data_IF_927053380948
#
_entry.id   IF_927053380948
#
_cell.length_a   1.000
_cell.length_b   1.000
_cell.length_c   1.000
_cell.angle_alpha   90.00
_cell.angle_beta   90.00
_cell.angle_gamma   90.00
#
_symmetry.space_group_name_H-M   'P 1'
#
loop_
_entity.id
_entity.type
_entity.pdbx_description
1 polymer ?
#
# COMPACT_ATOMS: atom_id res chain seq x y z
N UNK A 1 -0.95 15.94 8.94
CA UNK A 1 -0.73 14.45 9.63
C UNK A 1 0.78 14.56 10.37
N UNK A 2 0.56 14.05 10.88
CA UNK A 2 2.09 13.57 11.71
C UNK A 2 2.38 12.18 11.66
N UNK A 3 3.26 11.40 11.89
CA UNK A 3 3.65 9.92 11.95
C UNK A 3 2.74 9.66 12.85
N UNK A 4 2.24 9.87 13.97
CA UNK A 4 1.64 9.49 15.41
C UNK A 4 0.24 9.09 15.04
N UNK A 5 -0.05 9.93 13.79
CA UNK A 5 -1.70 10.01 13.18
C UNK A 5 -1.88 8.66 12.40
N UNK A 6 -0.69 8.37 11.86
CA UNK A 6 -0.84 6.77 10.67
C UNK A 6 -0.64 5.46 11.74
N UNK A 7 0.57 5.46 12.22
CA UNK A 7 0.96 4.63 12.97
C UNK A 7 0.78 4.33 15.04
N UNK A 8 0.06 5.64 15.44
CA UNK A 8 -0.54 5.61 16.37
C UNK A 8 0.09 6.16 17.67
N UNK A 9 -0.16 6.44 18.70
CA UNK A 9 0.54 7.00 19.85
C UNK A 9 0.16 6.30 21.18
N UNK A 10 0.82 7.20 22.60
CA UNK A 10 1.04 6.93 23.81
C UNK A 10 0.29 7.81 24.15
N UNK A 11 -0.71 7.92 25.14
CA UNK A 11 -1.74 8.28 25.79
C UNK A 11 -1.36 8.07 27.22
N UNK A 12 -1.02 9.20 27.96
CA UNK A 12 -1.55 8.88 29.34
C UNK A 12 -2.37 9.12 30.14
N UNK A 13 -2.69 8.41 30.57
CA UNK A 13 -4.47 8.38 31.55
C UNK A 13 -4.25 8.69 33.00
N UNK A 14 -4.46 9.86 33.11
CA UNK A 14 -4.31 10.12 34.48
C UNK A 14 -5.16 9.51 35.78
N UNK A 15 -6.20 9.02 35.20
CA UNK A 15 -7.20 8.40 36.46
C UNK A 15 -6.45 7.06 36.97
N UNK A 16 -5.81 6.04 35.82
CA UNK A 16 -5.18 5.08 36.43
C UNK A 16 -3.57 5.57 36.60
N UNK A 17 -3.18 6.44 36.48
CA UNK A 17 -1.70 6.69 36.47
C UNK A 17 -0.72 6.29 35.73
N UNK A 18 -1.70 6.04 34.24
CA UNK A 18 -0.43 5.01 33.23
C UNK A 18 -0.40 5.25 31.78
N UNK A 19 0.47 4.97 31.34
CA UNK A 19 0.29 4.70 29.56
C UNK A 19 -0.45 3.69 28.57
N UNK A 20 -1.10 4.41 27.74
CA UNK A 20 -1.85 3.36 27.08
C UNK A 20 -1.79 3.94 25.87
N UNK A 21 -1.60 2.36 24.70
CA UNK A 21 -1.69 2.63 23.58
C UNK A 21 -2.38 3.05 22.92
N UNK A 22 -2.74 4.17 22.02
CA UNK A 22 -3.81 4.12 21.11
C UNK A 22 -2.96 3.54 19.51
N UNK A 23 -3.77 2.66 19.32
CA UNK A 23 -3.41 2.23 17.62
C UNK A 23 -3.59 2.94 16.82
N UNK A 24 -3.12 3.58 15.75
CA UNK A 24 -3.22 4.31 14.39
C UNK A 24 -3.83 3.24 13.17
N UNK A 25 -4.37 4.08 12.12
CA UNK A 25 -5.19 3.12 11.25
C UNK A 25 -4.04 1.94 10.29
N UNK A 26 -3.41 2.23 10.79
CA UNK A 26 -1.85 0.81 10.36
C UNK A 26 -2.19 -0.65 10.48
N UNK A 27 -3.05 -0.20 12.01
CA UNK A 27 -3.56 -1.93 12.57
C UNK A 27 -4.82 -2.35 11.67
N UNK A 28 -4.25 -2.80 10.67
CA UNK A 28 -5.56 -2.90 9.31
C UNK A 28 -4.96 -4.09 8.29
N UNK A 29 -5.57 -4.54 7.61
CA UNK A 29 -4.80 -5.54 6.79
C UNK A 29 -4.73 -5.08 5.86
N UNK A 30 -5.50 -4.11 5.30
CA UNK A 30 -5.70 -3.45 3.94
C UNK A 30 -5.51 -1.68 4.43
N UNK A 31 -4.25 -1.25 3.78
CA UNK A 31 -4.41 0.33 4.21
C UNK A 31 -4.36 1.19 2.87
N UNK A 32 -5.80 2.11 2.83
CA UNK A 32 -5.35 3.05 2.18
C UNK A 32 -4.85 4.13 2.05
N UNK A 33 -3.41 4.49 1.43
CA UNK A 33 -2.93 6.00 1.84
C UNK A 33 -3.35 6.82 0.49
N UNK A 34 -4.62 7.25 0.78
CA UNK A 34 -4.74 8.53 -0.54
C UNK A 34 -4.01 9.58 -0.49
N UNK A 35 -3.46 10.04 -1.87
CA UNK A 35 -2.95 11.04 -2.02
C UNK A 35 -1.53 11.54 -1.32
N UNK A 36 -1.03 10.53 -1.13
CA UNK A 36 0.30 9.64 -0.03
C UNK A 36 1.13 11.09 -0.74
N UNK A 37 1.56 11.49 -2.18
CA UNK A 37 2.77 12.39 -1.98
C UNK A 37 2.00 13.78 -1.58
N UNK A 38 0.75 14.25 -0.79
CA UNK A 38 0.51 15.40 -0.46
C UNK A 38 1.01 15.10 1.46
N UNK A 39 1.22 14.22 1.82
CA UNK A 39 1.41 13.69 2.65
C UNK A 39 2.74 14.06 3.34
N UNK A 40 3.29 15.28 4.33
CA UNK A 40 4.74 15.10 4.74
C UNK A 40 5.65 14.23 4.27
N UNK A 41 6.94 14.28 4.51
CA UNK A 41 8.20 13.17 3.94
C UNK A 41 8.36 12.06 5.25
N UNK A 42 8.18 13.12 6.68
CA UNK A 42 7.95 12.14 7.88
C UNK A 42 7.01 11.18 7.61
N UNK A 43 6.09 11.59 7.03
CA UNK A 43 4.31 10.19 7.21
C UNK A 43 4.85 9.34 6.35
N UNK A 44 5.10 10.27 5.11
CA UNK A 44 5.48 9.25 3.89
C UNK A 44 6.75 8.10 4.46
N UNK A 45 7.40 8.24 4.79
CA UNK A 45 8.62 7.14 5.67
C UNK A 45 8.48 6.70 6.76
N UNK A 46 7.58 6.75 7.71
CA UNK A 46 7.10 6.14 9.11
C UNK A 46 6.17 4.94 8.08
N UNK A 47 5.07 5.66 7.43
CA UNK A 47 4.28 4.30 6.42
C UNK A 47 5.13 3.32 5.69
N UNK A 48 5.89 3.81 5.13
CA UNK A 48 7.11 2.87 4.21
C UNK A 48 7.81 1.69 4.99
N UNK A 49 8.57 2.58 6.50
CA UNK A 49 8.77 1.45 7.08
C UNK A 49 8.06 0.59 7.89
N UNK A 50 6.49 0.59 8.27
CA UNK A 50 5.43 0.16 8.20
C UNK A 50 5.12 -1.14 7.82
N UNK A 51 5.46 -1.39 6.32
CA UNK A 51 5.26 -2.01 4.80
C UNK A 51 6.23 -3.27 5.16
N UNK A 52 7.48 -2.15 5.48
CA UNK A 52 9.20 -3.30 5.43
C UNK A 52 8.92 -4.07 6.58
N UNK A 53 8.81 -3.53 7.58
CA UNK A 53 9.01 -4.22 9.25
C UNK A 53 7.56 -4.92 9.35
N UNK A 54 6.53 -4.06 8.82
CA UNK A 54 5.24 -5.59 9.19
C UNK A 54 5.42 -5.14 11.04
N UNK A 55 5.54 -4.24 11.60
CA UNK A 55 5.62 -4.14 12.64
C UNK A 55 5.97 -2.44 13.27
N UNK A 56 5.15 -2.39 14.01
CA UNK A 56 5.07 -0.71 15.01
C UNK A 56 6.08 -0.40 16.43
N UNK A 57 6.98 0.14 16.34
CA UNK A 57 6.72 0.65 17.95
C UNK A 57 6.25 1.91 18.31
N UNK A 58 6.03 1.79 19.69
CA UNK A 58 4.74 3.07 20.34
C UNK A 58 5.33 2.95 21.59
N UNK A 59 6.26 4.11 22.11
CA UNK A 59 6.91 3.83 23.48
C UNK A 59 7.89 2.69 23.41
N UNK A 60 7.73 1.78 24.49
CA UNK A 60 8.59 0.73 24.91
C UNK A 60 7.99 -0.69 24.25
N UNK A 61 6.82 -0.79 23.52
CA UNK A 61 5.88 -1.63 22.92
C UNK A 61 5.73 -2.05 21.48
N UNK A 62 6.52 -2.89 20.98
CA UNK A 62 6.87 -3.00 19.78
C UNK A 62 5.95 -4.27 19.13
N UNK A 63 4.72 -4.07 18.32
CA UNK A 63 3.79 -4.33 17.87
C UNK A 63 3.63 -4.66 16.07
N UNK A 64 3.09 -6.13 16.01
CA UNK A 64 3.18 -6.73 14.87
C UNK A 64 1.64 -6.21 13.98
N UNK A 65 1.71 -6.40 12.78
CA UNK A 65 0.51 -5.89 11.91
C UNK A 65 -0.06 -7.31 12.12
N UNK A 66 -1.50 -6.93 11.40
CA UNK A 66 -2.12 -8.71 11.17
C UNK A 66 -1.80 -8.92 9.29
N UNK A 67 -1.76 -10.14 9.66
CA UNK A 67 -1.54 -10.72 8.41
C UNK A 67 -2.93 -11.51 7.67
N UNK A 68 -2.96 -11.09 6.14
CA UNK A 68 -1.81 -10.39 5.64
C UNK A 68 -2.58 -9.00 5.72
N UNK A 69 -1.07 -8.01 5.06
CA UNK A 69 -1.18 -6.81 5.36
C UNK A 69 -0.45 -6.28 3.93
N UNK A 70 -1.18 -5.46 3.41
CA UNK A 70 -0.98 -4.38 2.24
C UNK A 70 -1.34 -2.74 2.52
N UNK A 71 -0.64 -1.98 1.42
CA UNK A 71 -0.82 -0.83 1.26
C UNK A 71 -1.02 -0.62 -0.28
N UNK A 72 -2.07 0.18 -0.33
CA UNK A 72 -2.40 0.56 -1.58
C UNK A 72 -1.88 2.50 -1.30
N UNK A 73 -1.62 2.88 -1.89
CA UNK A 73 -1.21 4.28 -1.96
C UNK A 73 -2.02 4.86 -3.44
N UNK A 74 -2.72 6.14 -3.28
CA UNK A 74 -2.89 7.06 -4.67
C UNK A 74 -1.76 8.18 -4.64
N UNK A 75 -1.15 8.61 -5.64
CA UNK A 75 -0.57 9.66 -6.35
C UNK A 75 -1.46 10.70 -7.10
N UNK A 76 -1.93 11.79 -6.53
CA UNK A 76 -2.33 12.68 -8.14
C UNK A 76 -1.23 13.39 -8.44
N UNK A 77 -0.72 13.49 -9.80
CA UNK A 77 0.14 14.02 -10.41
C UNK A 77 0.00 15.30 -10.86
N UNK A 78 -1.57 15.87 -10.99
CA UNK A 78 -1.75 16.84 -11.79
C UNK A 78 -1.83 18.19 -10.60
N UNK A 79 -1.47 18.05 -9.25
CA UNK A 79 -1.22 18.93 -8.08
C UNK A 79 0.35 19.09 -8.29
N UNK A 80 0.73 20.19 -8.40
CA UNK A 80 2.06 20.38 -8.40
C UNK A 80 2.34 21.06 -7.05
N UNK A 81 1.51 22.21 -6.44
CA UNK A 81 1.58 22.93 -5.24
C UNK A 81 1.50 21.77 -4.41
N UNK A 82 2.38 21.96 -2.71
CA UNK A 82 1.84 21.38 -1.81
C UNK A 82 2.29 20.21 -2.08
N UNK A 83 2.77 19.18 -2.85
CA UNK A 83 3.11 17.56 -2.77
C UNK A 83 4.29 17.78 -3.30
N UNK A 84 4.84 16.36 -2.30
CA UNK A 84 6.22 15.71 -1.83
C UNK A 84 6.26 14.59 -2.34
N UNK A 85 6.95 14.23 -3.51
CA UNK A 85 7.63 13.70 -4.79
C UNK A 85 7.96 12.56 -3.98
N UNK A 86 7.48 10.92 -3.79
CA UNK A 86 8.35 10.00 -3.51
C UNK A 86 9.61 9.81 -3.98
N UNK A 87 10.69 9.73 -3.29
CA UNK A 87 11.97 9.17 -4.16
C UNK A 87 11.84 8.15 -4.86
N UNK A 88 12.82 7.90 -5.70
CA UNK A 88 12.66 6.02 -6.47
C UNK A 88 12.71 5.15 -5.48
N UNK A 89 13.32 5.33 -4.55
CA UNK A 89 13.68 4.31 -3.50
C UNK A 89 12.86 3.99 -2.76
N UNK A 90 11.86 5.17 -2.38
CA UNK A 90 10.62 4.88 -1.70
C UNK A 90 9.60 4.52 -2.55
N UNK A 91 9.46 4.24 -3.89
CA UNK A 91 8.59 3.80 -4.73
C UNK A 91 8.68 2.69 -5.11
N UNK A 92 10.17 2.21 -5.27
CA UNK A 92 10.12 1.01 -5.56
C UNK A 92 9.94 -0.20 -4.26
N UNK A 93 9.48 0.21 -3.43
CA UNK A 93 8.93 -0.82 -2.48
C UNK A 93 7.39 -0.97 -2.41
N UNK A 94 6.40 -0.57 -3.19
CA UNK A 94 5.12 -0.83 -3.98
C UNK A 94 5.79 -1.94 -4.93
N UNK A 95 4.85 -3.43 -5.30
CA UNK A 95 4.99 -4.03 -6.30
C UNK A 95 4.54 -3.81 -7.34
N UNK A 96 3.57 -3.02 -7.60
CA UNK A 96 3.03 -2.19 -8.86
C UNK A 96 2.96 -1.00 -8.85
N UNK A 97 2.93 -0.39 -9.78
CA UNK A 97 2.43 1.53 -10.25
C UNK A 97 1.63 0.89 -11.21
N UNK A 98 0.25 1.53 -11.13
CA UNK A 98 -1.05 1.59 -12.02
C UNK A 98 -1.36 3.02 -12.50
N UNK A 99 -1.05 3.18 -13.72
CA UNK A 99 -1.67 4.81 -14.25
C UNK A 99 -2.74 4.26 -14.80
N UNK A 100 -4.03 5.12 -13.82
CA UNK A 100 -5.15 5.13 -14.19
C UNK A 100 -5.74 6.33 -14.90
N UNK A 101 -5.95 6.35 -15.99
CA UNK A 101 -6.72 6.70 -16.91
C UNK A 101 -8.05 7.36 -17.47
N UNK A 102 -8.35 8.18 -18.10
CA UNK A 102 -10.15 8.57 -17.82
C UNK A 102 -10.54 6.43 -18.54
N UNK A 103 -12.45 6.62 -17.76
CA UNK A 103 -12.82 5.13 -18.25
C UNK A 103 -12.96 5.69 -20.11
N UNK A 104 -13.18 4.43 -20.33
CA UNK A 104 -13.67 3.90 -21.87
C UNK A 104 -15.73 4.81 -21.45
N UNK A 105 -15.74 5.24 -23.28
CA UNK A 105 -17.24 6.08 -23.00
C UNK A 105 -18.51 5.24 -22.27
N UNK A 106 -18.53 3.67 -22.53
CA UNK A 106 -19.80 3.48 -22.11
C UNK A 106 -19.52 2.89 -20.48
N UNK A 107 -18.20 3.07 -19.62
CA UNK A 107 -18.23 2.72 -18.62
C UNK A 107 -18.36 3.88 -17.85
N UNK A 108 -18.45 5.43 -18.26
CA UNK A 108 -18.46 6.26 -17.47
C UNK A 108 -19.86 6.51 -17.87
N UNK A 109 -20.47 6.05 -19.11
CA UNK A 109 -22.15 6.45 -19.27
C UNK A 109 -22.43 5.63 -18.25
N UNK A 110 -22.14 4.14 -18.15
CA UNK A 110 -22.72 3.71 -16.58
C UNK A 110 -22.57 4.09 -15.24
N UNK A 111 -20.98 4.22 -15.10
CA UNK A 111 -20.88 5.59 -14.35
C UNK A 111 -22.14 6.38 -13.79
N UNK A 112 -22.36 7.19 -14.65
CA UNK A 112 -23.19 8.16 -14.71
C UNK A 112 -24.99 8.09 -14.36
N UNK A 113 -24.92 6.80 -14.90
CA UNK A 113 -26.94 6.32 -14.73
C UNK A 113 -26.31 5.29 -13.23
N UNK A 114 -25.24 4.72 -13.05
CA UNK A 114 -25.25 4.64 -11.27
C UNK A 114 -25.46 5.36 -10.38
N UNK A 115 -24.49 6.51 -10.80
CA UNK A 115 -25.30 7.68 -9.49
C UNK A 115 -26.35 9.02 -9.81
N UNK A 116 -27.37 8.39 -10.35
CA UNK A 116 -28.11 9.00 -11.36
C UNK A 116 -29.11 8.42 -10.34
N UNK A 117 -29.10 7.16 -10.20
CA UNK A 117 -30.02 5.95 -9.73
C UNK A 117 -29.85 6.08 -8.12
N UNK A 118 -30.50 6.31 -6.91
CA UNK A 118 -29.83 6.77 -6.08
C UNK A 118 -29.55 5.13 -4.77
N UNK A 119 -29.78 4.30 -6.07
CA UNK A 119 -29.61 2.60 -5.33
C UNK A 119 -27.64 2.90 -5.56
N UNK A 120 -27.03 3.16 -4.31
CA UNK A 120 -25.71 2.40 -4.33
C UNK A 120 -25.42 1.03 -3.95
N UNK A 121 -24.84 -0.09 -4.73
CA UNK A 121 -24.59 -1.38 -4.96
C UNK A 121 -23.97 -1.43 -3.43
N UNK A 122 -24.68 -2.50 -2.56
CA UNK A 122 -23.82 -2.30 -1.21
C UNK A 122 -22.80 -3.92 -1.98
N UNK A 123 -21.50 -3.28 -1.75
CA UNK A 123 -20.23 -4.34 -1.82
C UNK A 123 -20.65 -5.39 -0.90
N UNK A 124 -20.24 -6.69 -1.07
CA UNK A 124 -20.37 -7.81 -0.54
C UNK A 124 -18.75 -8.56 -0.10
N UNK A 125 -18.39 -9.03 0.97
CA UNK A 125 -17.08 -9.74 1.02
C UNK A 125 -17.10 -11.04 0.22
N UNK A 126 -16.74 -11.09 -0.98
CA UNK A 126 -16.12 -12.46 -1.85
C UNK A 126 -15.37 -13.29 -1.46
N UNK A 127 -14.31 -12.65 -0.85
CA UNK A 127 -13.29 -13.48 -0.25
C UNK A 127 -12.34 -13.91 1.48
N UNK A 128 -12.00 -14.35 1.61
CA UNK A 128 -11.31 -14.00 3.28
C UNK A 128 -10.31 -14.13 3.59
N UNK A 129 -9.60 -13.52 4.45
CA UNK A 129 -8.02 -13.24 4.63
C UNK A 129 -7.44 -15.17 5.13
N UNK A 130 -8.31 -15.65 5.10
CA UNK A 130 -7.55 -17.14 5.34
C UNK A 130 -7.78 -17.39 3.87
N UNK A 131 -8.53 -17.54 3.40
CA UNK A 131 -8.27 -17.95 1.79
C UNK A 131 -7.17 -17.73 0.73
N UNK A 132 -6.91 -15.84 1.00
CA UNK A 132 -5.73 -15.03 0.63
C UNK A 132 -4.24 -15.75 1.09
N UNK A 133 -4.03 -15.89 2.34
CA UNK A 133 -3.08 -16.44 3.17
C UNK A 133 -2.53 -17.84 2.48
N UNK A 134 -3.96 -18.50 2.01
CA UNK A 134 -3.78 -19.75 1.61
C UNK A 134 -3.43 -19.69 0.24
N UNK A 135 -4.23 -18.72 -0.57
CA UNK A 135 -3.48 -18.93 -1.75
C UNK A 135 -1.90 -18.34 -1.85
N UNK A 136 -1.32 -17.69 -1.01
CA UNK A 136 -0.03 -17.12 -0.96
C UNK A 136 0.54 -18.54 -0.78
N UNK A 137 0.39 -19.75 0.17
CA UNK A 137 1.02 -20.44 0.23
C UNK A 137 1.10 -21.46 -0.86
N UNK A 138 0.26 -21.46 -1.87
CA UNK A 138 0.19 -22.05 -3.18
C UNK A 138 0.60 -21.82 -4.42
N UNK A 139 0.93 -20.38 -4.26
CA UNK A 139 2.06 -19.61 -4.80
C UNK A 139 3.46 -19.75 -4.87
N UNK A 140 3.54 -20.21 -3.56
CA UNK A 140 4.77 -20.44 -3.21
C UNK A 140 5.97 -21.94 -3.68
N UNK A 141 4.21 -22.74 -3.96
CA UNK A 141 4.74 -24.24 -4.55
C UNK A 141 4.45 -24.30 -5.87
N UNK A 142 4.85 -22.96 -6.87
CA UNK A 142 4.54 -22.75 -8.48
C UNK A 142 6.19 -23.24 -8.93
N UNK A 143 6.39 -24.06 -9.65
CA UNK A 143 7.55 -24.52 -10.14
C UNK A 143 8.21 -22.99 -11.60
N UNK A 144 9.18 -22.52 -10.96
CA UNK A 144 10.32 -21.69 -11.97
C UNK A 144 11.04 -22.45 -13.02
N UNK A 145 10.49 -22.65 -14.10
CA UNK A 145 11.86 -23.78 -14.75
C UNK A 145 12.86 -22.63 -14.92
N UNK A 146 13.85 -23.04 -14.98
CA UNK A 146 15.34 -22.39 -15.64
C UNK A 146 15.44 -21.45 -16.59
N UNK A 147 14.95 -21.79 -17.64
CA UNK A 147 14.86 -20.62 -18.71
C UNK A 147 13.92 -18.96 -18.90
N UNK A 148 12.91 -19.77 -17.99
CA UNK A 148 12.43 -18.91 -17.70
C UNK A 148 12.92 -17.69 -16.39
N UNK A 149 13.57 -18.34 -15.67
CA UNK A 149 14.70 -17.81 -14.57
C UNK A 149 15.77 -16.48 -15.46
N UNK A 150 16.05 -17.68 -16.49
CA UNK A 150 17.21 -16.95 -17.10
C UNK A 150 16.44 -15.97 -18.35
N UNK A 151 15.45 -16.25 -18.74
CA UNK A 151 14.71 -15.10 -19.46
C UNK A 151 14.52 -13.63 -18.96
N UNK A 152 14.13 -13.72 -17.74
CA UNK A 152 13.97 -12.78 -16.37
C UNK A 152 15.00 -12.28 -16.13
N UNK A 153 16.28 -12.66 -15.71
CA UNK A 153 17.44 -12.24 -15.87
C UNK A 153 17.99 -11.43 -17.08
N UNK A 154 18.05 -12.08 -18.25
CA UNK A 154 18.37 -11.26 -19.30
C UNK A 154 17.58 -10.23 -19.77
N UNK A 155 16.03 -9.98 -19.27
CA UNK A 155 15.27 -8.60 -19.44
C UNK A 155 15.96 -7.51 -18.60
N UNK A 156 16.24 -8.17 -17.35
CA UNK A 156 16.36 -7.28 -16.43
C UNK A 156 18.31 -7.03 -16.59
N UNK A 157 18.83 -7.57 -17.03
CA UNK A 157 20.67 -6.95 -17.47
C UNK A 157 20.43 -6.59 -18.76
N UNK A 158 19.54 -6.59 -19.69
CA UNK A 158 18.72 -5.59 -20.78
C UNK A 158 18.81 -4.40 -20.09
N UNK A 159 18.09 -4.08 -19.29
CA UNK A 159 18.01 -2.58 -18.69
C UNK A 159 19.29 -2.31 -17.73
N UNK A 160 20.00 -2.53 -17.16
CA UNK A 160 20.83 -2.47 -16.57
C UNK A 160 22.47 -1.99 -17.52
N UNK A 161 22.36 -2.83 -18.44
CA UNK A 161 23.46 -2.87 -19.56
C UNK A 161 23.18 -3.04 -20.99
N UNK A 162 22.14 -1.85 -21.56
CA UNK A 162 21.95 -1.46 -22.62
C UNK A 162 22.94 -1.95 -24.32
N UNK A 163 24.06 -1.44 -23.88
CA UNK A 163 25.06 -1.26 -24.68
C UNK A 163 25.72 -2.91 -25.28
N UNK A 164 25.06 -4.03 -24.44
CA UNK A 164 25.75 -4.91 -24.35
C UNK A 164 24.27 -5.93 -25.10
N UNK A 165 23.14 -5.59 -25.29
CA UNK A 165 22.11 -5.66 -26.52
C UNK A 165 21.57 -5.52 -27.22
N UNK A 166 21.67 -4.12 -27.84
CA UNK A 166 21.99 -3.50 -29.05
C UNK A 166 20.73 -2.31 -28.94
#
# INVERSE_FOLDING_TARGET
LLPADVVGTQIYNVKENDFSIKKGPVFANFVLADEINRAPAKVQSALLEVMQEKQVTIGDETMKLPTPFLVLATQNPIDQEGTYLLPEAQTDRFMLKCKIDYPEFEDERQGMRMVSTSEIPQIKPVISLEQIVEAKKIINQIYLDEKIEKYILDMVFATRFPEKYG
#
